data_IF_201103442752
#
_entry.id   IF_201103442752
#
_cell.length_a   1.000
_cell.length_b   1.000
_cell.length_c   1.000
_cell.angle_alpha   90.00
_cell.angle_beta   90.00
_cell.angle_gamma   90.00
#
_symmetry.space_group_name_H-M   'P 1'
#
loop_
_entity.id
_entity.type
_entity.pdbx_description
1 polymer ?
#
# COMPACT_ATOMS: atom_id res chain seq x y z
N UNK A 1 -3.58 -3.35 -10.49
CA UNK A 1 -4.27 -4.79 -9.32
C UNK A 1 -4.53 -4.61 -8.14
N UNK A 2 -6.21 -4.44 -7.73
CA UNK A 2 -6.19 -3.77 -6.43
C UNK A 2 -6.44 -5.24 -5.38
N UNK A 3 -6.62 -6.58 -6.19
CA UNK A 3 -6.53 -7.76 -5.23
C UNK A 3 -6.09 -8.79 -5.92
N UNK A 4 -5.19 -9.50 -5.39
CA UNK A 4 -4.96 -10.63 -5.85
C UNK A 4 -5.44 -12.28 -5.96
N UNK A 5 -6.27 -12.59 -7.13
CA UNK A 5 -7.28 -13.70 -6.94
C UNK A 5 -6.42 -14.91 -7.44
N UNK A 6 -6.65 -16.04 -6.58
CA UNK A 6 -5.93 -17.28 -7.27
C UNK A 6 -7.19 -18.49 -7.27
N UNK A 7 -6.67 -19.28 -8.44
CA UNK A 7 -8.25 -20.66 -8.35
C UNK A 7 -6.85 -21.78 -8.26
N UNK A 8 -7.09 -22.72 -7.17
CA UNK A 8 -6.36 -23.60 -6.55
C UNK A 8 -7.63 -24.80 -6.28
N UNK A 9 -7.45 -25.47 -7.39
CA UNK A 9 -8.56 -26.76 -7.39
C UNK A 9 -8.03 -27.96 -6.77
N UNK A 10 -8.73 -29.11 -6.16
CA UNK A 10 -8.08 -30.13 -5.32
C UNK A 10 -7.48 -31.17 -6.48
N UNK A 11 -6.47 -31.77 -5.93
CA UNK A 11 -5.44 -31.90 -4.79
C UNK A 11 -4.59 -30.68 -4.99
N UNK A 12 -4.44 -29.89 -3.42
CA UNK A 12 -3.67 -28.54 -3.76
C UNK A 12 -2.05 -29.14 -2.92
N UNK A 13 -1.02 -28.85 -3.42
CA UNK A 13 -0.26 -29.65 -3.58
C UNK A 13 0.83 -28.61 -2.69
N UNK A 14 1.57 -29.37 -1.94
CA UNK A 14 2.44 -28.58 -1.11
C UNK A 14 3.18 -27.64 -1.56
N UNK A 15 3.69 -27.36 -2.69
CA UNK A 15 4.32 -26.34 -3.71
C UNK A 15 3.51 -25.07 -3.57
N UNK A 16 2.36 -25.48 -4.58
CA UNK A 16 1.08 -24.32 -4.12
C UNK A 16 1.22 -23.59 -2.69
N UNK A 17 0.66 -24.02 -1.90
CA UNK A 17 1.16 -23.47 -0.43
C UNK A 17 2.36 -22.87 -0.25
N UNK A 18 3.35 -23.45 -0.16
CA UNK A 18 4.69 -22.67 -0.71
C UNK A 18 4.28 -21.23 -1.59
N UNK A 19 4.29 -21.25 -2.55
CA UNK A 19 4.28 -20.25 -3.13
C UNK A 19 2.76 -19.19 -2.56
N UNK A 20 1.58 -19.94 -2.23
CA UNK A 20 0.42 -18.77 -1.58
C UNK A 20 1.31 -18.22 -0.33
N UNK A 21 2.18 -18.78 0.67
CA UNK A 21 2.85 -18.10 1.89
C UNK A 21 3.69 -16.77 0.92
N UNK A 22 4.66 -17.20 -0.06
CA UNK A 22 5.60 -16.34 -0.58
C UNK A 22 4.65 -15.39 -0.94
N UNK A 23 3.91 -15.25 -1.58
CA UNK A 23 2.79 -14.30 -2.20
C UNK A 23 2.49 -13.28 -1.20
N UNK A 24 1.80 -14.25 -0.15
CA UNK A 24 1.33 -13.18 1.06
C UNK A 24 2.86 -12.38 1.97
N UNK A 25 3.95 -13.16 1.75
CA UNK A 25 5.05 -12.16 2.65
C UNK A 25 4.93 -11.19 1.56
N UNK A 26 5.29 -11.37 0.34
CA UNK A 26 6.25 -10.48 -0.72
C UNK A 26 4.46 -9.30 -0.98
N UNK A 27 3.90 -9.82 -1.22
CA UNK A 27 2.26 -8.52 -1.22
C UNK A 27 1.90 -8.47 0.15
N UNK A 28 1.81 -8.07 1.28
CA UNK A 28 1.50 -7.68 2.25
C UNK A 28 0.29 -6.50 2.10
N UNK A 29 -0.15 -5.95 1.27
CA UNK A 29 -0.57 -4.84 1.36
C UNK A 29 -1.22 -5.17 0.01
N UNK A 30 -1.49 -6.34 -0.88
CA UNK A 30 -2.66 -6.94 -1.96
C UNK A 30 -3.11 -7.87 -1.09
N UNK A 31 -5.04 -7.10 -1.15
CA UNK A 31 -5.46 -8.51 -0.64
C UNK A 31 -5.35 -9.92 -1.59
N UNK A 32 -5.15 -11.01 -0.95
CA UNK A 32 -5.61 -12.09 -1.54
C UNK A 32 -6.38 -12.69 -1.07
N UNK A 33 -7.46 -13.21 -2.66
CA UNK A 33 -8.86 -13.96 -2.35
C UNK A 33 -8.36 -15.50 -3.24
N UNK A 34 -8.75 -16.24 -2.06
CA UNK A 34 -8.51 -17.55 -3.10
C UNK A 34 -9.49 -18.27 -3.26
N UNK A 35 -9.63 -18.36 -4.82
CA UNK A 35 -10.79 -19.50 -5.31
C UNK A 35 -10.57 -20.86 -4.85
N UNK A 36 -11.42 -21.88 -4.06
CA UNK A 36 -10.95 -23.13 -4.43
C UNK A 36 -12.27 -24.31 -4.67
N UNK A 37 -12.39 -25.34 -4.36
CA UNK A 37 -13.45 -26.23 -4.12
C UNK A 37 -14.04 -26.84 -2.71
N UNK A 38 -14.71 -26.98 -2.62
CA UNK A 38 -15.40 -26.97 -1.35
C UNK A 38 -15.27 -28.47 -0.58
N UNK A 39 -14.16 -28.44 -0.34
CA UNK A 39 -13.96 -29.90 0.00
C UNK A 39 -13.05 -29.94 1.13
N UNK A 40 -12.96 -30.25 2.58
CA UNK A 40 -12.59 -29.98 3.77
C UNK A 40 -11.33 -30.14 3.86
N UNK A 41 -10.40 -30.92 3.17
CA UNK A 41 -8.92 -31.24 2.54
C UNK A 41 -8.11 -29.61 2.51
N UNK A 42 -8.76 -29.35 1.15
CA UNK A 42 -8.40 -28.29 0.59
C UNK A 42 -8.47 -26.92 1.68
N UNK A 43 -9.70 -26.81 2.39
CA UNK A 43 -9.63 -25.77 3.31
C UNK A 43 -8.85 -26.14 4.39
N UNK A 44 -8.03 -26.93 4.70
CA UNK A 44 -7.80 -27.43 6.21
C UNK A 44 -6.01 -27.49 5.55
N UNK A 45 -6.05 -27.41 4.13
CA UNK A 45 -4.58 -27.51 3.73
C UNK A 45 -4.20 -25.89 3.58
N UNK A 46 -5.25 -24.80 3.80
CA UNK A 46 -4.86 -23.43 3.17
C UNK A 46 -5.07 -22.65 4.68
N UNK A 47 -5.43 -23.26 5.46
CA UNK A 47 -5.76 -22.07 6.81
C UNK A 47 -4.13 -21.70 7.69
N UNK A 48 -3.07 -22.26 6.50
CA UNK A 48 -1.46 -21.55 7.16
C UNK A 48 -1.33 -20.44 6.00
N UNK A 49 -2.26 -20.07 5.23
CA UNK A 49 -2.04 -19.08 4.23
C UNK A 49 -3.28 -17.65 4.84
N UNK A 50 -2.78 -16.83 4.84
CA UNK A 50 -3.36 -15.45 5.09
C UNK A 50 -3.58 -15.02 4.26
N UNK A 51 -5.49 -15.61 4.05
CA UNK A 51 -5.56 -14.67 2.87
C UNK A 51 -7.01 -14.01 3.18
N UNK A 52 -7.28 -12.56 2.07
CA UNK A 52 -7.96 -11.95 2.95
C UNK A 52 -9.90 -12.82 2.74
N UNK A 53 -10.33 -13.17 1.71
CA UNK A 53 -11.33 -13.89 1.88
C UNK A 53 -11.39 -15.57 0.92
N UNK A 54 -11.59 -16.43 1.27
CA UNK A 54 -11.65 -17.75 0.56
C UNK A 54 -13.15 -18.02 -0.44
N UNK A 55 -13.56 -18.12 -1.71
CA UNK A 55 -14.62 -18.22 -2.49
C UNK A 55 -14.87 -19.94 -2.62
N UNK A 56 -15.66 -20.04 -2.98
CA UNK A 56 -16.29 -21.36 -3.85
C UNK A 56 -15.98 -21.92 -4.83
N UNK A 57 -15.17 -22.44 -5.55
CA UNK A 57 -15.65 -22.54 -7.61
C UNK A 57 -17.19 -22.66 -7.60
N UNK A 58 -17.96 -23.27 -7.08
CA UNK A 58 -19.59 -23.29 -6.92
C UNK A 58 -20.21 -21.93 -7.23
N UNK A 59 -19.45 -21.31 -6.50
CA UNK A 59 -20.82 -19.60 -5.72
C UNK A 59 -19.67 -18.49 -6.58
N UNK A 60 -18.59 -18.56 -7.21
CA UNK A 60 -17.79 -17.55 -7.99
C UNK A 60 -17.98 -16.66 -8.33
N UNK A 61 -19.10 -16.58 -8.95
CA UNK A 61 -19.94 -15.30 -9.71
C UNK A 61 -21.10 -14.25 -8.85
N UNK A 62 -21.43 -15.26 -7.90
CA UNK A 62 -21.98 -14.89 -6.87
C UNK A 62 -21.50 -13.80 -5.81
N UNK A 63 -20.42 -15.11 -4.86
CA UNK A 63 -19.75 -14.65 -4.23
C UNK A 63 -18.12 -13.64 -4.35
N UNK A 64 -17.79 -13.68 -5.68
CA UNK A 64 -16.27 -13.18 -5.73
C UNK A 64 -16.42 -11.41 -5.82
N UNK A 65 -17.59 -10.99 -6.30
CA UNK A 65 -17.89 -9.29 -6.60
C UNK A 65 -17.44 -8.87 -5.09
N UNK A 66 -18.83 -9.55 -4.19
CA UNK A 66 -18.95 -8.95 -2.71
C UNK A 66 -17.75 -9.18 -1.96
N UNK A 67 -16.76 -10.23 -2.19
CA UNK A 67 -15.46 -10.54 -1.33
C UNK A 67 -13.91 -9.89 -1.97
N UNK A 68 -14.31 -9.00 -3.35
CA UNK A 68 -13.02 -8.39 -4.13
C UNK A 68 -13.50 -6.62 -3.21
N UNK A 69 -14.87 -6.52 -3.01
CA UNK A 69 -15.09 -5.52 -2.14
C UNK A 69 -14.57 -4.74 -0.62
N UNK A 70 -15.26 -6.57 -0.64
CA UNK A 70 -15.15 -6.59 1.28
C UNK A 70 -13.49 -6.60 1.44
N UNK A 71 -12.74 -7.12 0.43
CA UNK A 71 -11.19 -7.42 1.06
C UNK A 71 -10.30 -6.11 0.84
N UNK A 72 -10.93 -5.59 -0.88
CA UNK A 72 -10.11 -4.40 -0.44
C UNK A 72 -10.37 -3.13 0.56
N UNK A 73 -11.55 -3.10 1.11
CA UNK A 73 -12.00 -2.42 2.41
C UNK A 73 -10.84 -3.11 3.55
N UNK A 74 -10.51 -4.01 3.49
CA UNK A 74 -9.66 -4.90 4.62
C UNK A 74 -8.10 -4.45 5.00
N UNK A 75 -7.90 -3.59 3.26
CA UNK A 75 -6.46 -3.24 3.50
C UNK A 75 -6.58 -1.68 3.37
N UNK A 76 -5.74 -1.39 4.57
CA UNK A 76 -5.85 0.05 5.44
C UNK A 76 -5.35 1.12 4.02
N UNK A 77 -4.55 1.01 3.29
CA UNK A 77 -3.90 1.46 2.41
C UNK A 77 -5.02 2.06 1.30
N UNK A 78 -5.69 1.14 0.84
CA UNK A 78 -6.94 0.67 -0.49
C UNK A 78 -7.99 1.79 0.00
N UNK A 79 -8.41 1.55 1.72
CA UNK A 79 -9.45 2.37 2.47
C UNK A 79 -9.25 3.93 2.62
N UNK A 80 -7.95 4.25 2.81
CA UNK A 80 -7.40 5.22 2.77
C UNK A 80 -7.12 5.95 1.50
N UNK A 81 -7.33 5.60 0.45
CA UNK A 81 -7.38 5.85 -1.09
C UNK A 81 -9.06 6.23 -1.14
N UNK A 82 -9.51 4.94 -0.88
CA UNK A 82 -11.78 5.54 -1.09
C UNK A 82 -11.34 6.67 -0.23
N UNK A 83 -11.19 6.66 0.72
CA UNK A 83 -11.80 7.71 2.00
C UNK A 83 -10.87 9.39 1.48
N UNK A 84 -9.94 9.26 0.59
CA UNK A 84 -9.04 10.49 0.21
C UNK A 84 -10.33 10.78 -1.38
N UNK A 85 -10.73 9.77 -2.11
CA UNK A 85 -11.58 9.99 -3.25
C UNK A 85 -12.75 10.66 -2.78
N UNK A 86 -13.53 10.28 -1.38
CA UNK A 86 -14.65 10.99 -1.54
C UNK A 86 -14.72 12.22 -0.36
N UNK A 87 -13.47 12.54 -0.12
CA UNK A 87 -13.27 13.37 0.86
C UNK A 87 -13.08 14.90 0.12
N UNK A 88 -13.50 15.74 0.46
CA UNK A 88 -13.69 17.10 0.33
C UNK A 88 -12.23 17.91 0.49
N UNK A 89 -11.69 17.62 -1.06
CA UNK A 89 -10.73 18.13 -1.27
C UNK A 89 -10.26 19.13 -2.53
N UNK A 90 -9.27 19.77 -3.06
CA UNK A 90 -9.27 20.01 -4.52
C UNK A 90 -9.19 19.03 -5.54
N UNK A 91 -10.06 19.19 -6.02
CA UNK A 91 -10.14 18.22 -7.75
C UNK A 91 -8.81 17.10 -8.17
N UNK A 92 -7.78 17.86 -7.97
CA UNK A 92 -6.50 17.78 -8.40
C UNK A 92 -5.78 16.45 -7.77
N UNK A 93 -6.66 16.94 -5.91
CA UNK A 93 -5.52 16.20 -5.14
C UNK A 93 -6.60 14.78 -4.82
N UNK A 94 -7.83 14.95 -5.21
CA UNK A 94 -9.15 13.82 -5.12
C UNK A 94 -8.70 13.06 -6.27
N UNK A 95 -8.13 13.12 -6.99
CA UNK A 95 -7.10 12.20 -8.32
C UNK A 95 -5.66 11.86 -7.95
N UNK A 96 -5.07 12.79 -7.18
CA UNK A 96 -3.96 12.42 -7.08
C UNK A 96 -3.45 11.19 -5.67
N UNK A 97 -4.30 11.70 -4.46
CA UNK A 97 -3.74 11.18 -3.29
C UNK A 97 -4.50 9.60 -3.17
N UNK A 98 -5.86 9.38 -4.14
CA UNK A 98 -5.91 7.62 -4.33
C UNK A 98 -5.31 6.74 -5.16
N UNK A 99 -4.77 7.97 -5.69
CA UNK A 99 -4.43 7.03 -7.35
C UNK A 99 -2.54 6.75 -6.67
N UNK A 100 -2.01 8.08 -5.64
CA UNK A 100 -0.62 7.70 -5.22
C UNK A 100 -0.87 6.29 -4.25
N UNK A 101 -1.88 6.30 -3.32
CA UNK A 101 -1.75 5.02 -2.03
C UNK A 101 -2.17 4.15 -2.79
N UNK A 102 -2.63 3.56 -4.09
CA UNK A 102 -2.97 2.37 -4.44
C UNK A 102 -1.53 2.07 -5.23
N UNK A 103 -1.44 3.08 -5.49
CA UNK A 103 0.12 2.85 -6.72
C UNK A 103 1.29 1.92 -5.23
N UNK A 104 1.14 2.40 -3.92
CA UNK A 104 2.16 1.60 -3.25
C UNK A 104 2.14 0.25 -3.27
N UNK A 105 0.92 -0.37 -3.50
CA UNK A 105 0.94 -1.54 -3.14
C UNK A 105 1.48 -2.76 -4.39
N UNK A 106 2.11 -2.23 -5.32
CA UNK A 106 2.91 -2.96 -6.55
C UNK A 106 3.99 -1.88 -6.39
N UNK A 107 3.97 -0.62 -7.07
CA UNK A 107 5.66 0.41 -7.36
C UNK A 107 4.98 1.97 -6.90
N UNK A 108 5.30 2.40 -5.73
CA UNK A 108 4.97 3.29 -5.47
C UNK A 108 5.51 4.59 -6.53
N UNK A 109 4.93 5.97 -6.18
CA UNK A 109 5.06 6.84 -7.07
C UNK A 109 6.14 7.80 -6.75
N UNK A 110 7.39 7.69 -7.94
CA UNK A 110 8.64 8.30 -7.37
C UNK A 110 8.98 9.44 -7.25
N UNK A 111 7.78 10.22 -8.06
CA UNK A 111 8.34 11.81 -8.06
C UNK A 111 6.93 12.10 -8.17
N UNK A 112 7.14 13.48 -8.49
CA UNK A 112 6.11 14.37 -8.49
C UNK A 112 5.33 14.70 -9.72
N UNK A 113 6.48 14.81 -11.10
CA UNK A 113 6.38 14.51 -12.26
C UNK A 113 5.73 13.44 -12.60
N UNK A 114 6.17 12.01 -12.30
CA UNK A 114 5.32 10.90 -12.00
C UNK A 114 4.07 10.93 -11.68
N UNK A 115 3.47 11.71 -10.90
CA UNK A 115 2.50 11.49 -10.50
C UNK A 115 1.42 12.27 -11.10
N UNK A 116 1.61 13.52 -11.46
CA UNK A 116 1.14 14.57 -12.73
C UNK A 116 1.34 13.85 -14.07
N UNK A 117 2.26 12.90 -14.31
CA UNK A 117 1.64 12.65 -15.85
C UNK A 117 0.77 11.30 -15.25
N UNK A 118 0.73 10.78 -14.91
CA UNK A 118 -0.63 9.49 -14.29
C UNK A 118 -1.73 10.23 -13.49
N UNK A 119 -2.37 11.38 -13.24
CA UNK A 119 -3.05 11.86 -12.92
C UNK A 119 -3.95 12.97 -14.13
N UNK A 120 -2.68 13.60 -15.25
CA UNK A 120 -2.98 14.18 -16.17
C UNK A 120 -2.81 15.88 -15.53
N UNK A 121 -2.57 16.35 -14.44
CA UNK A 121 -2.05 17.67 -13.86
C UNK A 121 -0.86 17.95 -13.79
N UNK A 122 -0.72 19.33 -13.78
CA UNK A 122 1.13 19.75 -14.05
C UNK A 122 1.52 19.73 -12.60
N UNK A 123 2.42 19.35 -12.40
CA UNK A 123 3.57 19.04 -11.12
C UNK A 123 3.32 20.23 -10.59
N UNK A 124 3.12 21.48 -10.76
CA UNK A 124 2.81 22.80 -9.95
C UNK A 124 1.84 23.15 -9.34
N UNK A 125 1.16 22.45 -10.15
CA UNK A 125 -0.53 21.81 -9.33
C UNK A 125 -0.70 21.42 -8.59
N UNK A 126 -0.07 20.17 -8.86
CA UNK A 126 -0.35 19.02 -8.08
C UNK A 126 0.41 20.03 -6.33
N UNK A 127 1.68 19.94 -6.67
CA UNK A 127 2.46 20.44 -5.47
C UNK A 127 1.45 21.83 -4.45
N UNK A 128 1.30 22.97 -5.22
CA UNK A 128 0.38 23.65 -4.70
C UNK A 128 -0.91 23.64 -3.85
N UNK A 129 -1.73 22.73 -4.91
CA UNK A 129 -2.75 22.27 -4.07
C UNK A 129 -2.44 21.46 -2.87
N UNK A 130 -1.54 20.54 -2.89
CA UNK A 130 -0.98 19.70 -1.66
C UNK A 130 -0.76 20.68 -0.54
N UNK A 131 0.09 21.51 -0.87
CA UNK A 131 0.87 22.57 0.29
C UNK A 131 -0.40 23.83 0.78
N UNK A 132 -1.26 23.98 0.21
CA UNK A 132 -2.71 24.67 0.08
C UNK A 132 -3.41 23.76 1.20
N UNK A 133 -3.60 22.97 0.98
CA UNK A 133 -4.19 21.63 2.16
C UNK A 133 -3.63 21.26 3.49
N UNK A 134 -2.13 21.50 2.99
CA UNK A 134 -1.61 20.39 4.43
C UNK A 134 -1.30 22.34 5.26
N UNK A 135 -1.52 23.85 4.76
CA UNK A 135 -0.86 24.89 5.13
C UNK A 135 0.26 24.59 5.20
N UNK A 136 1.07 24.20 4.15
CA UNK A 136 2.79 24.62 4.40
C UNK A 136 3.57 23.59 5.23
N UNK A 137 2.70 22.88 6.11
CA UNK A 137 3.42 21.72 6.83
C UNK A 137 4.64 20.65 6.60
N UNK A 138 3.67 20.25 5.24
CA UNK A 138 4.96 18.85 4.51
C UNK A 138 4.55 19.29 2.66
N UNK A 139 5.17 18.67 2.19
CA UNK A 139 5.37 18.90 0.73
C UNK A 139 4.74 17.99 0.41
N UNK A 140 4.36 17.73 -0.98
CA UNK A 140 3.88 15.99 -1.95
C UNK A 140 4.98 15.58 -2.24
N UNK A 141 6.27 15.90 -1.98
CA UNK A 141 7.62 14.92 -2.10
C UNK A 141 7.65 14.57 -1.02
N UNK A 142 7.56 15.02 0.19
CA UNK A 142 7.68 14.44 1.38
C UNK A 142 6.50 13.12 1.46
N UNK A 143 5.77 13.38 0.87
CA UNK A 143 4.31 12.56 1.48
C UNK A 143 4.73 11.63 0.38
N UNK A 144 5.29 11.66 -0.81
CA UNK A 144 5.71 10.63 -2.21
C UNK A 144 6.52 9.82 -1.39
N UNK A 145 7.94 10.11 -0.36
CA UNK A 145 8.62 9.66 0.07
C UNK A 145 8.58 8.79 0.85
N UNK A 146 7.28 9.02 1.89
CA UNK A 146 7.14 8.32 2.82
C UNK A 146 5.88 7.36 2.62
N UNK A 147 5.95 7.14 1.24
CA UNK A 147 5.04 5.97 0.34
C UNK A 147 5.94 5.24 -0.23
N UNK A 148 6.97 5.41 -0.56
CA UNK A 148 8.08 4.90 -1.03
C UNK A 148 9.05 4.11 0.34
N UNK A 149 8.97 4.64 0.95
CA UNK A 149 9.56 3.81 2.80
C UNK A 149 8.97 3.30 2.85
N UNK A 150 7.35 3.34 3.09
CA UNK A 150 6.45 2.39 3.55
C UNK A 150 6.65 0.88 2.41
N UNK A 151 6.89 1.58 1.23
CA UNK A 151 6.79 0.35 0.32
C UNK A 151 8.15 -0.32 0.74
N UNK A 152 9.17 0.14 0.82
CA UNK A 152 10.64 -0.41 1.35
C UNK A 152 10.56 -1.09 2.78
N UNK A 153 10.10 -1.12 3.76
CA UNK A 153 9.64 -1.57 5.03
C UNK A 153 8.98 -2.97 4.46
N UNK A 154 7.69 -3.01 4.22
CA UNK A 154 6.77 -3.98 3.51
C UNK A 154 7.73 -5.71 2.58
N UNK A 155 8.63 -4.67 2.04
CA UNK A 155 9.23 -5.58 1.13
C UNK A 155 10.56 -6.19 2.18
N UNK A 156 10.88 -5.51 2.94
CA UNK A 156 11.79 -6.31 4.13
C UNK A 156 11.54 -7.17 4.81
N UNK A 157 10.60 -6.42 5.50
CA UNK A 157 9.91 -7.52 6.45
C UNK A 157 9.39 -8.78 5.64
N UNK A 158 8.89 -9.10 4.30
CA UNK A 158 8.68 -9.96 3.69
C UNK A 158 10.12 -11.07 2.82
N UNK A 159 11.55 -10.90 3.99
CA UNK A 159 12.50 -11.26 3.91
C UNK A 159 13.65 -10.98 2.48
N UNK A 160 13.10 -9.56 1.87
CA UNK A 160 13.84 -9.53 0.94
C UNK A 160 14.91 -8.41 1.44
N UNK A 161 16.60 -8.74 0.78
CA UNK A 161 17.33 -7.96 1.26
C UNK A 161 17.50 -6.50 0.74
N UNK A 162 18.13 -6.00 0.98
CA UNK A 162 18.28 -4.35 0.88
C UNK A 162 18.71 -4.27 -0.83
N UNK A 163 19.64 -4.86 -1.55
CA UNK A 163 19.81 -4.90 -2.88
C UNK A 163 18.47 -5.09 -3.35
N UNK A 164 17.67 -6.26 -3.16
CA UNK A 164 17.32 -6.88 -4.10
C UNK A 164 15.34 -5.31 -3.66
N UNK A 165 15.50 -4.96 -2.27
CA UNK A 165 14.39 -3.84 -2.76
C UNK A 165 15.16 -2.92 -2.91
N UNK A 166 16.10 -2.21 -3.53
CA UNK A 166 16.90 -1.07 -3.56
C UNK A 166 16.15 -1.11 -5.29
N UNK A 167 16.70 -2.23 -6.05
CA UNK A 167 16.39 -2.50 -7.47
C UNK A 167 15.11 -2.64 -7.72
N UNK A 168 14.09 -3.30 -6.72
CA UNK A 168 12.51 -3.02 -7.07
C UNK A 168 12.10 -2.01 -7.34
N UNK A 169 12.26 -1.08 -5.77
CA UNK A 169 12.13 0.42 -6.22
C UNK A 169 12.89 1.07 -6.83
N UNK A 170 13.45 0.83 -7.59
CA UNK A 170 14.68 1.61 -8.60
C UNK A 170 15.25 3.12 -7.59
N UNK A 171 15.40 2.67 -6.00
CA UNK A 171 16.13 3.27 -5.95
C UNK A 171 17.34 3.24 -5.27
N UNK A 172 19.11 3.59 -4.90
CA UNK A 172 20.08 3.74 -4.39
C UNK A 172 19.38 3.60 -3.13
N UNK A 173 20.64 2.57 -2.29
CA UNK A 173 20.59 2.11 -0.67
C UNK A 173 20.64 3.69 -0.04
N UNK A 174 21.09 4.28 -0.34
CA UNK A 174 21.47 6.05 0.20
C UNK A 174 20.55 6.95 0.10
N UNK A 175 20.06 6.43 -1.32
CA UNK A 175 18.76 7.59 -1.29
C UNK A 175 17.18 7.21 -0.48
N UNK A 176 17.15 5.80 -0.20
CA UNK A 176 16.26 5.28 0.80
C UNK A 176 16.65 5.65 1.81
N UNK A 177 17.60 5.51 2.78
CA UNK A 177 18.23 5.85 3.64
C UNK A 177 18.10 7.31 4.00
N UNK A 178 18.26 7.75 3.30
CA UNK A 178 18.20 9.63 3.15
C UNK A 178 16.36 10.15 3.37
N UNK A 179 15.77 9.25 2.12
CA UNK A 179 14.85 9.47 2.69
C UNK A 179 13.79 8.93 3.92
N UNK A 180 14.47 7.82 4.50
CA UNK A 180 14.15 7.00 5.74
C UNK A 180 14.23 7.91 7.08
N UNK A 181 15.09 9.12 7.36
CA UNK A 181 15.33 9.94 8.20
C UNK A 181 14.40 10.49 7.80
N UNK A 182 13.83 11.16 6.75
CA UNK A 182 12.99 12.73 6.55
C UNK A 182 11.57 12.19 7.19
N UNK A 183 11.37 10.45 7.72
CA UNK A 183 10.00 10.38 8.10
C UNK A 183 10.24 9.79 9.21
N UNK A 184 9.50 10.47 9.89
CA UNK A 184 10.17 10.79 11.66
C UNK A 184 11.26 9.94 12.44
N UNK A 185 12.26 10.28 11.76
CA UNK A 185 13.78 9.81 12.04
C UNK A 185 14.40 8.68 12.29
N UNK A 186 13.21 7.85 11.41
CA UNK A 186 13.11 6.44 11.02
C UNK A 186 14.93 5.85 10.06
N UNK A 187 15.71 5.44 11.20
CA UNK A 187 16.70 4.64 10.10
C UNK A 187 16.34 3.75 9.60
N UNK A 188 16.71 3.08 8.41
CA UNK A 188 16.57 1.61 7.71
C UNK A 188 16.66 0.62 8.59
N UNK A 189 17.35 0.79 10.08
CA UNK A 189 17.14 -0.28 10.63
C UNK A 189 15.94 -0.80 11.42
N UNK A 190 15.58 0.78 12.00
CA UNK A 190 14.45 1.01 12.76
C UNK A 190 13.04 0.56 11.85
N UNK A 191 13.01 0.77 10.67
CA UNK A 191 12.19 0.72 9.92
C UNK A 191 11.68 -0.80 10.06
N UNK A 192 13.32 -2.06 9.87
CA UNK A 192 12.81 -3.29 10.03
C UNK A 192 12.04 -3.51 11.35
N UNK A 193 12.05 -3.09 12.13
CA UNK A 193 11.82 -3.38 13.67
C UNK A 193 10.41 -2.82 13.77
N UNK A 194 9.60 -1.64 12.87
CA UNK A 194 8.27 -0.69 13.20
C UNK A 194 7.19 -1.83 12.84
N UNK A 195 6.28 -2.22 13.68
CA UNK A 195 5.16 -2.65 13.34
C UNK A 195 4.17 -2.27 11.67
N UNK A 196 3.58 -2.76 10.72
CA UNK A 196 3.58 -1.76 9.47
C UNK A 196 2.30 -1.21 10.00
N UNK A 197 1.01 -1.21 11.23
CA UNK A 197 0.52 -0.60 11.68
C UNK A 197 0.82 1.20 12.08
N UNK A 198 2.07 0.68 12.96
CA UNK A 198 2.70 2.15 13.43
C UNK A 198 3.18 3.21 11.91
N UNK A 199 3.61 2.21 11.12
CA UNK A 199 4.05 3.42 10.20
C UNK A 199 3.21 3.93 9.44
N UNK A 200 1.84 3.07 9.02
CA UNK A 200 0.88 3.29 8.71
C UNK A 200 0.05 4.78 9.16
N UNK A 201 0.13 4.58 10.70
CA UNK A 201 -0.20 6.04 11.56
C UNK A 201 0.17 7.09 11.39
N UNK A 202 2.02 6.87 11.45
CA UNK A 202 2.79 7.99 11.36
C UNK A 202 2.28 8.56 9.86
N UNK A 203 1.90 8.14 8.47
CA UNK A 203 1.95 8.38 7.47
C UNK A 203 0.24 9.07 7.31
N UNK A 204 -0.54 8.40 8.07
CA UNK A 204 -1.85 9.58 8.49
C UNK A 204 -1.88 10.77 9.23
N UNK A 205 -1.52 11.01 9.90
CA UNK A 205 -0.83 11.89 11.14
C UNK A 205 -0.24 12.87 10.24
N UNK A 206 0.85 12.80 9.70
CA UNK A 206 2.13 13.41 9.09
C UNK A 206 1.45 14.26 7.70
N UNK A 207 0.68 13.55 6.91
CA UNK A 207 0.78 13.74 5.76
C UNK A 207 -1.09 13.72 5.23
N UNK A 208 -1.48 13.04 5.86
CA UNK A 208 -3.26 13.08 5.18
C UNK A 208 -4.12 13.07 6.23
N UNK A 209 -4.00 14.01 7.14
CA UNK A 209 -4.47 14.80 8.39
C UNK A 209 -4.76 16.01 8.28
N UNK A 210 -6.19 16.66 8.24
CA UNK A 210 -6.21 17.87 7.50
C UNK A 210 -5.67 19.22 8.81
N UNK A 211 -5.25 20.34 8.93
CA UNK A 211 -3.94 20.64 9.65
C UNK A 211 -5.78 21.47 10.57
N UNK A 212 -5.38 21.25 12.11
CA UNK A 212 -6.44 21.11 13.08
C UNK A 212 -6.14 22.40 13.74
N UNK A 213 -7.12 23.52 14.22
CA UNK A 213 -7.29 24.90 14.55
C UNK A 213 -6.36 24.59 15.57
N UNK A 214 -5.01 25.49 15.52
CA UNK A 214 -3.95 25.62 16.55
C UNK A 214 -2.81 25.60 16.77
N UNK A 215 -2.53 24.10 15.24
CA UNK A 215 -1.19 23.35 15.64
C UNK A 215 -0.02 24.63 15.08
N UNK A 216 1.34 24.67 15.55
CA UNK A 216 2.25 24.97 14.83
C UNK A 216 2.59 24.86 14.02
N UNK A 217 2.67 25.93 12.68
CA UNK A 217 3.24 25.81 11.56
C UNK A 217 4.71 25.12 11.53
N UNK A 218 4.44 24.07 10.78
CA UNK A 218 5.57 23.46 10.72
C UNK A 218 7.09 23.79 9.64
N UNK A 219 7.81 24.73 9.89
CA UNK A 219 8.96 25.26 9.45
C UNK A 219 10.03 24.85 8.48
#
# INVERSE_FOLDING_TARGET
MECLILGCRHPILAKTIGLLRDIERKRLWTPLILVTDRQPEAVSRLSDVKTSAVVWFADLQTELPLEIEAARGSVPLLRLAEQAGEATLPPSLRTALPYSLRAVTDLPVRSVKELAAAVSYSPITLSKAFSNWRDGRTTLSRYLEALVILRASQLRSSGMNWKSVSARLGFARETLQRKSKRWPGCTLVQLEKAPPDRLLAALVEQFLQPPQPGDPKAG
#
